data_IF_447554140539
#
_entry.id   IF_447554140539
#
_cell.length_a   1.000
_cell.length_b   1.000
_cell.length_c   1.000
_cell.angle_alpha   90.00
_cell.angle_beta   90.00
_cell.angle_gamma   90.00
#
_symmetry.space_group_name_H-M   'P 1'
#
loop_
_entity.id
_entity.type
_entity.pdbx_description
1 polymer ?
#
# COMPACT_ATOMS: atom_id res chain seq x y z
N UNK A 1 10.30 -22.79 -29.93
CA UNK A 1 9.37 -22.74 -29.15
C UNK A 1 8.82 -21.82 -29.31
N UNK A 2 7.17 -21.12 -30.53
CA UNK A 2 7.14 -19.98 -30.12
C UNK A 2 6.34 -19.47 -29.00
N UNK A 3 7.24 -18.15 -28.83
CA UNK A 3 6.28 -17.43 -27.52
C UNK A 3 4.94 -16.77 -28.07
N UNK A 4 3.77 -17.15 -27.15
CA UNK A 4 2.18 -16.94 -27.28
C UNK A 4 2.21 -15.49 -26.85
N UNK A 5 2.28 -14.46 -27.06
CA UNK A 5 1.99 -12.89 -27.22
C UNK A 5 0.39 -12.89 -26.88
N UNK A 6 -0.35 -13.33 -25.55
CA UNK A 6 -1.46 -13.04 -25.42
C UNK A 6 -2.01 -11.73 -25.57
N UNK A 7 -2.81 -11.65 -26.30
CA UNK A 7 -3.57 -10.05 -26.48
C UNK A 7 -4.90 -10.00 -26.67
N UNK A 8 -4.77 -9.32 -25.14
CA UNK A 8 -6.84 -9.05 -24.18
C UNK A 8 -7.02 -7.76 -24.96
N UNK A 9 -8.31 -7.84 -25.66
CA UNK A 9 -9.18 -6.40 -25.27
C UNK A 9 -9.68 -6.05 -23.79
N UNK A 10 -10.30 -4.99 -23.54
CA UNK A 10 -10.84 -4.36 -22.27
C UNK A 10 -12.39 -3.78 -23.18
N UNK A 11 -13.36 -4.57 -22.58
CA UNK A 11 -14.61 -3.78 -22.93
C UNK A 11 -15.50 -3.02 -21.47
N UNK A 12 -15.85 -2.05 -21.54
CA UNK A 12 -15.70 -1.58 -20.78
C UNK A 12 -17.87 -1.19 -20.78
N UNK A 13 -18.46 -1.36 -19.51
CA UNK A 13 -19.75 -1.83 -20.49
C UNK A 13 -20.38 -1.17 -18.51
N UNK A 14 -20.43 0.17 -18.26
CA UNK A 14 -20.58 0.83 -17.37
C UNK A 14 -19.42 1.02 -16.50
N UNK A 15 -20.15 0.42 -14.63
CA UNK A 15 -18.79 0.54 -14.02
C UNK A 15 -17.93 -1.03 -13.51
N UNK A 16 -17.85 -1.85 -15.03
CA UNK A 16 -17.44 -2.96 -14.66
C UNK A 16 -16.51 -3.12 -15.90
N UNK A 17 -15.00 -3.44 -15.37
CA UNK A 17 -14.18 -4.12 -16.84
C UNK A 17 -14.02 -5.12 -16.99
N UNK A 18 -14.17 -5.94 -18.37
CA UNK A 18 -14.39 -7.55 -18.90
C UNK A 18 -13.04 -7.41 -19.59
N UNK A 19 -12.33 -8.44 -19.14
CA UNK A 19 -11.10 -8.48 -20.26
C UNK A 19 -11.52 -10.22 -20.72
N UNK A 20 -11.35 -10.30 -22.16
CA UNK A 20 -12.07 -11.45 -22.75
C UNK A 20 -10.57 -11.65 -23.71
N UNK A 21 -10.23 -13.39 -24.08
CA UNK A 21 -9.31 -13.11 -25.30
C UNK A 21 -9.92 -13.23 -26.73
N UNK A 22 -9.16 -12.80 -27.17
CA UNK A 22 -9.44 -12.65 -28.84
C UNK A 22 -9.91 -13.50 -29.65
N UNK A 23 -10.15 -14.99 -29.21
CA UNK A 23 -10.44 -16.31 -30.16
C UNK A 23 -12.22 -15.84 -29.17
N UNK A 24 -12.49 -15.37 -28.39
CA UNK A 24 -14.11 -15.10 -27.97
C UNK A 24 -14.69 -14.31 -28.74
N UNK A 25 -13.95 -13.08 -28.82
CA UNK A 25 -14.60 -11.80 -30.09
C UNK A 25 -14.87 -12.55 -30.86
N UNK A 26 -14.60 -13.58 -32.01
CA UNK A 26 -14.99 -14.33 -33.39
C UNK A 26 -16.20 -14.72 -33.15
N UNK A 27 -16.60 -15.31 -32.43
CA UNK A 27 -17.80 -16.17 -32.38
C UNK A 27 -19.31 -15.58 -32.09
N UNK A 28 -18.71 -13.98 -31.23
CA UNK A 28 -19.92 -13.04 -30.85
C UNK A 28 -20.42 -11.84 -32.69
N UNK A 29 -19.80 -11.90 -33.55
CA UNK A 29 -20.12 -11.66 -34.96
C UNK A 29 -21.65 -12.31 -35.80
N UNK A 30 -22.43 -13.33 -34.59
CA UNK A 30 -23.12 -13.78 -35.97
C UNK A 30 -24.86 -14.48 -35.13
N UNK A 31 -24.92 -13.33 -33.86
CA UNK A 31 -26.66 -13.24 -33.43
C UNK A 31 -27.04 -12.31 -32.98
N UNK A 32 -28.03 -11.64 -33.30
CA UNK A 32 -28.04 -10.08 -32.89
C UNK A 32 -29.38 -10.33 -31.30
N UNK A 33 -29.68 -11.56 -31.27
CA UNK A 33 -30.70 -11.42 -30.33
C UNK A 33 -31.02 -12.47 -29.65
N UNK A 34 -29.57 -13.59 -29.05
CA UNK A 34 -29.98 -13.93 -27.73
C UNK A 34 -29.07 -14.09 -26.75
N UNK A 35 -29.39 -12.86 -26.19
CA UNK A 35 -28.25 -12.66 -24.80
C UNK A 35 -28.50 -13.31 -23.56
N UNK A 36 -29.83 -13.72 -23.46
CA UNK A 36 -30.23 -13.89 -21.71
C UNK A 36 -29.59 -15.37 -21.29
N UNK A 37 -29.37 -16.73 -22.22
CA UNK A 37 -29.72 -17.67 -22.04
C UNK A 37 -27.81 -18.23 -21.68
N UNK A 38 -26.46 -17.60 -22.75
CA UNK A 38 -25.60 -17.68 -22.84
C UNK A 38 -24.88 -17.29 -21.51
N UNK A 39 -25.81 -15.67 -21.12
CA UNK A 39 -25.17 -15.28 -19.25
C UNK A 39 -25.11 -15.50 -18.20
N UNK A 40 -26.30 -16.42 -17.76
CA UNK A 40 -26.08 -17.62 -16.65
C UNK A 40 -24.69 -18.28 -16.66
N UNK A 41 -24.65 -18.99 -17.87
CA UNK A 41 -23.70 -19.96 -18.06
C UNK A 41 -22.28 -19.73 -17.67
N UNK A 42 -21.93 -18.02 -18.08
CA UNK A 42 -20.64 -17.45 -18.47
C UNK A 42 -20.45 -16.98 -16.81
N UNK A 43 -21.80 -16.29 -16.33
CA UNK A 43 -21.19 -15.30 -15.14
C UNK A 43 -20.92 -16.66 -13.80
N UNK A 44 -21.52 -18.12 -13.88
CA UNK A 44 -21.12 -18.96 -13.00
C UNK A 44 -19.38 -19.30 -12.63
N UNK A 45 -18.78 -18.71 -13.70
CA UNK A 45 -17.02 -19.19 -14.05
C UNK A 45 -16.24 -18.33 -13.52
N UNK A 46 -16.63 -17.11 -13.32
CA UNK A 46 -16.01 -15.71 -12.91
C UNK A 46 -15.81 -14.47 -11.68
N UNK A 47 -16.99 -14.90 -11.21
CA UNK A 47 -17.55 -14.29 -9.90
C UNK A 47 -16.79 -14.85 -8.66
N UNK A 48 -15.21 -15.03 -8.52
CA UNK A 48 -14.40 -14.77 -7.32
C UNK A 48 -14.70 -13.16 -7.44
N UNK A 49 -14.82 -12.56 -6.39
CA UNK A 49 -14.62 -11.11 -5.82
C UNK A 49 -13.12 -11.28 -5.30
N UNK A 50 -12.24 -10.62 -6.29
CA UNK A 50 -11.35 -10.47 -5.80
C UNK A 50 -11.37 -9.84 -4.65
N UNK A 51 -11.33 -10.59 -3.35
CA UNK A 51 -11.80 -10.08 -1.83
C UNK A 51 -10.78 -8.76 -2.08
N UNK A 52 -11.43 -7.54 -1.65
CA UNK A 52 -10.75 -6.26 -1.41
C UNK A 52 -9.32 -6.52 -0.86
N UNK A 53 -8.62 -6.24 -1.17
CA UNK A 53 -7.39 -6.36 0.09
C UNK A 53 -7.76 -5.88 1.06
N UNK A 54 -8.39 -6.32 2.87
CA UNK A 54 -8.37 -5.96 3.65
C UNK A 54 -6.77 -4.65 3.51
N UNK A 55 -7.43 -3.55 3.76
CA UNK A 55 -6.51 -2.37 4.28
C UNK A 55 -5.40 -2.65 5.88
N UNK A 56 -4.14 -3.69 5.56
CA UNK A 56 -3.75 -3.48 7.10
C UNK A 56 -2.36 -2.73 7.18
N UNK A 57 -2.67 -2.53 8.50
CA UNK A 57 -1.25 -1.62 8.59
C UNK A 57 -0.35 -2.23 9.87
N UNK A 58 1.15 -2.00 9.17
CA UNK A 58 2.26 -3.15 10.46
C UNK A 58 2.85 -1.78 11.40
N UNK A 59 2.45 -1.85 12.46
CA UNK A 59 2.96 -0.63 13.19
C UNK A 59 4.08 -0.78 14.76
N UNK A 60 5.27 0.04 14.13
CA UNK A 60 6.17 0.00 15.01
C UNK A 60 7.09 1.00 15.65
N UNK A 61 7.30 0.92 16.57
CA UNK A 61 8.01 2.03 16.95
C UNK A 61 9.38 1.86 17.97
N UNK A 62 10.97 2.62 18.35
CA UNK A 62 11.47 2.52 19.55
C UNK A 62 10.92 3.19 20.90
N UNK A 63 11.69 3.36 22.01
CA UNK A 63 11.62 3.32 22.95
C UNK A 63 10.73 4.81 22.89
N UNK A 64 11.23 5.90 22.39
CA UNK A 64 11.05 6.98 21.92
C UNK A 64 9.64 7.58 21.14
N UNK A 65 9.43 6.62 20.09
CA UNK A 65 8.10 6.76 19.66
C UNK A 65 7.08 5.57 20.12
N UNK A 66 7.15 5.05 21.60
CA UNK A 66 5.92 3.99 21.99
C UNK A 66 4.52 4.72 22.45
N UNK A 67 4.73 5.79 22.92
CA UNK A 67 3.68 6.70 23.52
C UNK A 67 2.74 6.83 22.25
N UNK A 68 3.13 7.31 21.53
CA UNK A 68 2.48 8.50 20.12
C UNK A 68 2.33 7.15 19.52
N UNK A 69 2.93 5.93 19.12
CA UNK A 69 2.68 4.52 18.20
C UNK A 69 1.04 3.69 19.36
N UNK A 70 1.37 3.99 20.34
CA UNK A 70 0.12 3.53 21.61
C UNK A 70 -1.09 4.36 20.90
N UNK A 71 -1.09 5.70 20.88
CA UNK A 71 -1.72 6.70 20.68
C UNK A 71 -2.43 6.33 18.55
N UNK A 72 -1.55 6.48 17.91
CA UNK A 72 -2.21 5.78 16.79
C UNK A 72 -2.88 4.69 16.57
N UNK A 73 -2.67 3.55 17.23
CA UNK A 73 -3.20 2.66 17.01
C UNK A 73 -4.30 2.55 17.86
N UNK A 74 -4.65 2.89 18.91
CA UNK A 74 -6.25 3.49 19.13
C UNK A 74 -6.70 3.98 18.39
N UNK A 75 -6.23 5.36 17.45
CA UNK A 75 -7.07 5.65 16.15
C UNK A 75 -7.38 4.88 15.24
N UNK A 76 -6.50 3.94 15.15
CA UNK A 76 -6.83 2.70 14.42
C UNK A 76 -7.87 1.60 14.26
N UNK A 77 -8.08 1.75 16.05
CA UNK A 77 -9.15 1.07 16.48
C UNK A 77 -10.60 1.79 16.14
N UNK A 78 -10.65 2.84 16.39
CA UNK A 78 -11.69 3.84 16.34
C UNK A 78 -12.00 4.00 15.05
N UNK A 79 -11.31 3.84 14.34
CA UNK A 79 -11.67 3.66 12.77
C UNK A 79 -11.77 2.24 12.63
N UNK A 80 -11.53 1.09 12.86
CA UNK A 80 -11.58 0.00 12.08
C UNK A 80 -10.74 -0.63 11.43
N UNK A 81 -9.96 -0.16 11.17
CA UNK A 81 -8.53 -0.23 10.40
C UNK A 81 -7.74 -1.30 10.87
N UNK A 82 -7.43 -2.38 10.73
CA UNK A 82 -6.75 -3.59 10.97
C UNK A 82 -5.20 -3.53 11.00
N UNK A 83 -4.31 -4.01 12.12
CA UNK A 83 -2.78 -3.57 12.32
C UNK A 83 -2.49 -4.44 12.89
N UNK A 84 -1.31 -4.74 12.73
CA UNK A 84 -0.54 -5.72 13.42
C UNK A 84 0.65 -4.74 14.20
N UNK A 85 0.82 -5.05 15.72
CA UNK A 85 1.68 -4.12 16.21
C UNK A 85 3.25 -5.47 16.42
N UNK A 86 4.21 -4.25 15.70
CA UNK A 86 5.64 -4.90 15.54
C UNK A 86 6.39 -4.26 16.67
N UNK A 87 5.68 -4.10 18.04
CA UNK A 87 7.00 -3.35 18.83
C UNK A 87 7.21 -2.50 18.62
N UNK A 88 8.40 -1.41 19.83
CA UNK A 88 8.25 -2.27 21.14
C UNK A 88 6.84 -1.87 21.97
N UNK A 89 7.45 -2.70 22.81
CA UNK A 89 6.44 -2.64 23.60
C UNK A 89 6.59 -2.45 25.03
N UNK A 90 7.62 -1.29 25.15
CA UNK A 90 7.93 -0.45 26.71
C UNK A 90 8.53 0.48 26.23
N UNK A 91 8.71 1.50 27.07
CA UNK A 91 10.09 2.43 27.10
C UNK A 91 11.21 2.56 27.17
N UNK A 92 11.50 1.24 27.79
CA UNK A 92 13.20 0.47 27.63
C UNK A 92 13.67 1.22 26.41
N UNK A 93 14.92 1.31 27.10
CA UNK A 93 15.69 1.25 25.46
C UNK A 93 15.86 0.52 24.78
N UNK A 94 15.96 0.65 23.11
CA UNK A 94 15.92 -0.31 22.36
C UNK A 94 16.40 0.32 20.93
N UNK A 95 16.94 -0.53 20.44
CA UNK A 95 17.44 -0.05 18.51
C UNK A 95 16.23 0.01 17.85
N UNK A 96 16.23 0.74 17.46
CA UNK A 96 14.84 1.23 16.48
C UNK A 96 14.82 0.53 15.08
N UNK A 97 16.41 0.23 14.01
CA UNK A 97 15.99 -0.67 13.37
C UNK A 97 15.68 -1.82 12.73
N UNK A 98 15.79 -2.12 14.10
CA UNK A 98 15.53 -3.65 13.87
C UNK A 98 13.73 -3.84 14.29
N UNK A 99 13.10 -2.88 14.46
CA UNK A 99 11.81 -2.50 14.64
C UNK A 99 10.95 -2.22 13.28
N UNK A 100 11.87 -1.38 12.64
CA UNK A 100 11.68 -1.00 11.06
C UNK A 100 11.79 -1.84 10.16
N UNK A 101 12.97 -2.85 10.09
CA UNK A 101 12.88 -3.87 9.32
C UNK A 101 11.79 -5.13 9.58
N UNK A 102 11.43 -5.33 11.03
CA UNK A 102 10.55 -6.17 11.38
C UNK A 102 8.73 -5.86 10.83
N UNK A 103 8.61 -4.40 10.46
CA UNK A 103 7.49 -3.88 10.04
C UNK A 103 7.66 -3.97 8.40
N UNK A 104 8.68 -3.61 8.32
CA UNK A 104 8.68 -3.58 6.76
C UNK A 104 8.46 -4.96 5.76
N UNK A 105 9.45 -5.68 6.73
CA UNK A 105 9.20 -7.18 6.11
C UNK A 105 7.72 -7.59 5.60
N UNK A 106 6.96 -7.47 6.59
CA UNK A 106 5.33 -7.50 6.80
C UNK A 106 4.81 -6.79 5.44
N UNK A 107 5.42 -5.41 5.16
CA UNK A 107 4.97 -4.99 3.88
C UNK A 107 5.74 -5.61 3.00
N UNK A 108 7.11 -6.06 2.35
CA UNK A 108 7.78 -6.71 1.46
C UNK A 108 6.59 -8.15 1.19
N UNK A 109 6.12 -8.83 2.35
CA UNK A 109 5.68 -10.16 2.28
C UNK A 109 4.04 -9.73 1.45
N UNK A 110 3.71 -8.94 1.85
CA UNK A 110 2.63 -7.96 1.43
C UNK A 110 1.47 -8.49 2.41
N UNK A 111 1.95 -9.14 3.76
CA UNK A 111 0.78 -9.31 4.89
C UNK A 111 0.10 -7.92 5.59
N UNK A 112 1.60 -6.62 5.41
CA UNK A 112 0.90 -5.40 5.43
C UNK A 112 0.97 -4.65 3.96
N UNK A 113 -0.30 -3.38 4.17
CA UNK A 113 -0.53 -2.57 2.77
C UNK A 113 0.68 -1.80 3.19
N UNK A 114 0.40 -1.38 4.13
CA UNK A 114 1.64 -0.11 4.36
C UNK A 114 2.39 -0.10 5.99
N UNK A 115 3.35 0.68 6.15
CA UNK A 115 3.97 0.21 7.61
C UNK A 115 3.72 2.00 8.19
N UNK A 116 3.88 2.22 9.49
CA UNK A 116 3.83 3.27 10.25
C UNK A 116 5.00 2.88 11.41
N UNK A 117 5.64 4.02 11.34
CA UNK A 117 6.83 3.89 11.94
C UNK A 117 7.26 5.21 12.99
N UNK A 118 7.49 4.78 14.09
CA UNK A 118 7.83 6.09 15.01
C UNK A 118 9.01 5.82 16.05
N UNK A 119 9.52 6.77 15.82
CA UNK A 119 10.72 7.07 16.64
C UNK A 119 10.93 8.66 17.40
N UNK A 120 12.02 9.16 18.35
CA UNK A 120 12.09 10.49 18.50
C UNK A 120 11.88 11.50 17.27
N UNK A 121 12.49 11.25 16.41
CA UNK A 121 12.50 12.27 15.25
C UNK A 121 11.57 11.50 13.66
N UNK A 122 11.54 10.48 13.74
CA UNK A 122 11.07 9.77 12.86
C UNK A 122 12.42 9.58 11.35
N UNK A 123 13.94 10.57 12.06
CA UNK A 123 14.44 10.30 10.48
C UNK A 123 15.38 8.75 11.08
N UNK A 124 15.80 8.35 11.96
CA UNK A 124 16.16 7.43 11.71
C UNK A 124 15.37 5.96 11.09
N UNK A 125 14.26 5.91 11.60
CA UNK A 125 13.05 4.73 10.99
C UNK A 125 13.43 4.99 9.54
N UNK A 126 13.40 5.93 9.03
CA UNK A 126 13.22 6.22 7.56
C UNK A 126 14.45 6.18 6.64
N UNK A 127 15.57 6.28 7.68
CA UNK A 127 16.63 5.84 7.05
C UNK A 127 16.53 4.10 6.57
N UNK A 128 16.63 3.49 8.06
CA UNK A 128 16.67 1.69 8.12
C UNK A 128 15.56 1.64 7.33
N UNK A 129 14.20 1.96 7.36
CA UNK A 129 13.59 1.17 5.90
C UNK A 129 13.82 1.70 4.78
N UNK A 130 14.16 2.68 4.29
CA UNK A 130 14.51 2.57 2.64
C UNK A 130 15.98 2.05 2.39
N UNK A 131 16.87 0.90 3.04
CA UNK A 131 17.55 0.50 3.40
C UNK A 131 17.16 -1.17 2.53
N UNK A 132 15.91 -0.89 2.81
CA UNK A 132 14.93 -2.23 2.03
C UNK A 132 14.61 -2.43 0.81
N UNK A 133 14.92 -3.18 0.35
CA UNK A 133 14.64 -3.41 -1.38
C UNK A 133 12.50 -3.18 -1.33
N UNK A 134 12.36 -2.59 -2.53
CA UNK A 134 11.28 -2.38 -2.69
C UNK A 134 10.12 -1.40 -1.41
N UNK A 135 10.73 -0.53 -0.54
CA UNK A 135 10.51 0.30 0.95
C UNK A 135 10.77 1.49 0.00
N UNK A 136 9.85 2.72 0.13
CA UNK A 136 10.03 3.59 -0.28
C UNK A 136 9.22 4.76 1.31
N UNK A 137 9.88 4.75 2.04
CA UNK A 137 9.93 5.39 3.32
C UNK A 137 9.95 6.45 3.25
N UNK A 138 9.28 7.64 4.11
CA UNK A 138 9.01 9.00 4.06
C UNK A 138 8.58 9.48 5.27
N UNK A 139 9.70 10.48 6.11
CA UNK A 139 9.52 11.45 7.25
C UNK A 139 8.30 12.34 6.96
N UNK A 140 7.36 12.20 7.22
CA UNK A 140 5.84 13.32 7.51
C UNK A 140 5.75 13.73 8.89
N UNK A 141 5.75 15.78 8.66
CA UNK A 141 5.69 15.97 10.05
C UNK A 141 4.53 16.89 9.66
N UNK A 142 4.17 17.11 8.53
CA UNK A 142 3.30 17.80 8.10
C UNK A 142 2.14 16.53 6.88
N UNK A 143 0.05 17.06 7.03
CA UNK A 143 -0.30 16.51 6.59
C UNK A 143 0.20 17.04 4.28
N UNK A 144 0.32 17.67 4.21
CA UNK A 144 1.14 17.84 2.90
C UNK A 144 2.31 17.13 2.49
N UNK A 145 2.87 16.81 3.02
CA UNK A 145 4.34 15.89 2.75
C UNK A 145 3.54 14.12 2.64
N UNK A 146 2.53 14.59 3.52
CA UNK A 146 1.57 12.87 3.92
C UNK A 146 1.26 12.50 2.47
N UNK A 147 0.15 13.51 2.23
CA UNK A 147 -0.52 13.89 0.74
C UNK A 147 0.46 13.34 -0.92
N UNK A 148 1.55 14.02 -0.66
CA UNK A 148 2.10 14.20 -1.99
C UNK A 148 3.35 12.75 -1.78
N UNK A 149 3.94 12.60 -0.89
CA UNK A 149 4.50 10.98 -0.55
C UNK A 149 3.86 10.21 -1.05
N UNK A 150 2.42 9.77 -1.14
CA UNK A 150 1.13 8.83 -1.39
C UNK A 150 1.01 9.20 -2.94
N UNK A 151 0.64 10.50 -3.46
CA UNK A 151 0.43 10.67 -4.58
C UNK A 151 1.43 10.92 -5.87
N UNK A 152 2.52 10.92 -5.58
CA UNK A 152 3.37 11.16 -6.21
C UNK A 152 4.73 9.79 -5.77
N UNK A 153 5.02 9.67 -4.93
CA UNK A 153 5.71 8.51 -4.75
C UNK A 153 5.51 7.31 -4.52
N UNK A 154 4.31 7.15 -4.28
CA UNK A 154 3.79 5.54 -3.93
C UNK A 154 4.17 4.84 -2.79
N UNK A 155 4.75 6.21 -2.02
CA UNK A 155 5.50 5.45 -0.47
C UNK A 155 4.70 4.47 0.39
N UNK A 156 5.16 3.36 0.63
CA UNK A 156 4.28 2.50 0.99
C UNK A 156 4.94 2.17 2.71
N UNK A 157 6.28 3.21 3.46
CA UNK A 157 6.16 3.67 4.46
C UNK A 157 6.02 4.73 5.06
N UNK A 158 5.16 5.45 6.21
CA UNK A 158 5.42 6.75 6.78
C UNK A 158 6.31 6.16 8.13
N UNK A 159 7.07 7.59 8.15
CA UNK A 159 7.98 7.49 9.82
C UNK A 159 7.40 8.86 10.18
N UNK A 160 7.20 8.75 11.39
CA UNK A 160 6.90 9.93 12.23
C UNK A 160 7.95 10.44 13.66
N UNK A 161 8.15 11.42 13.94
CA UNK A 161 9.18 11.99 14.91
C UNK A 161 8.03 12.14 16.21
N UNK A 162 7.57 11.31 17.51
CA UNK A 162 7.04 11.60 18.30
C UNK A 162 7.59 12.91 19.54
N UNK A 163 8.82 13.33 19.17
CA UNK A 163 9.02 14.52 19.65
C UNK A 163 8.76 15.48 19.23
N UNK A 164 8.82 15.67 17.29
CA UNK A 164 8.16 17.04 16.39
C UNK A 164 6.82 16.47 16.16
N UNK A 165 5.94 16.22 16.50
CA UNK A 165 4.31 16.16 16.17
C UNK A 165 3.35 15.56 17.40
N UNK A 166 2.66 16.43 17.76
CA UNK A 166 1.79 16.16 18.89
C UNK A 166 0.83 14.83 18.44
N UNK A 167 -0.03 14.35 19.57
CA UNK A 167 -0.74 13.19 18.91
C UNK A 167 -1.72 13.40 18.12
N UNK A 168 -2.31 14.84 18.11
CA UNK A 168 -3.79 14.87 17.22
C UNK A 168 -3.28 15.19 16.07
N UNK A 169 -2.25 15.73 15.49
CA UNK A 169 -1.15 16.31 14.36
C UNK A 169 -0.62 14.72 13.97
N UNK A 170 -0.51 13.83 14.32
CA UNK A 170 0.14 12.48 13.96
C UNK A 170 -1.28 11.89 13.44
N UNK A 171 -2.28 12.04 14.29
CA UNK A 171 -3.60 11.14 13.16
C UNK A 171 -4.04 11.89 12.04
N UNK A 172 -3.87 13.23 11.80
CA UNK A 172 -4.00 13.99 10.48
C UNK A 172 -3.34 13.47 9.70
N UNK A 173 -2.06 13.36 10.07
CA UNK A 173 -0.99 12.75 9.56
C UNK A 173 -1.26 11.54 8.52
N UNK A 174 -1.40 10.62 9.67
CA UNK A 174 -1.81 9.29 8.90
C UNK A 174 -2.83 8.85 8.43
N UNK A 175 -3.80 9.46 8.58
CA UNK A 175 -5.02 9.44 7.87
C UNK A 175 -5.09 10.10 6.36
N UNK A 176 -4.40 11.46 6.11
CA UNK A 176 -4.37 11.58 4.92
C UNK A 176 -3.00 10.56 4.05
N UNK A 177 -2.00 9.84 4.77
CA UNK A 177 -1.03 8.79 4.41
C UNK A 177 -1.99 7.95 3.78
N UNK A 178 -2.81 7.39 4.66
CA UNK A 178 -3.72 5.94 4.59
C UNK A 178 -4.55 6.21 3.15
N UNK A 179 -5.35 7.62 3.18
CA UNK A 179 -6.33 8.08 2.43
C UNK A 179 -5.98 8.20 0.95
N UNK A 180 -4.76 8.70 0.33
CA UNK A 180 -4.57 9.33 -0.84
C UNK A 180 -4.18 8.15 -1.34
N UNK A 181 -4.62 7.75 -3.03
CA UNK A 181 -4.24 7.00 -3.54
C UNK A 181 -2.70 7.69 -4.40
N UNK A 182 -2.22 6.66 -4.76
CA UNK A 182 -1.24 7.17 -6.33
C UNK A 182 -1.84 7.19 -7.55
N UNK A 183 -1.15 8.51 -8.04
CA UNK A 183 -1.84 9.27 -9.36
C UNK A 183 -0.85 8.46 -10.38
N UNK A 184 0.09 7.52 -10.25
CA UNK A 184 0.33 6.85 -11.70
C UNK A 184 1.22 8.25 -12.56
N UNK A 185 0.95 7.67 -13.62
CA UNK A 185 1.61 8.55 -14.86
C UNK A 185 3.10 9.35 -14.42
N UNK A 186 3.16 10.11 -15.32
CA UNK A 186 4.82 10.70 -14.95
C UNK A 186 5.03 10.10 -13.31
N UNK A 187 4.92 10.16 -12.26
CA UNK A 187 5.06 9.56 -11.01
C UNK A 187 5.84 8.23 -11.26
N UNK A 188 4.84 7.24 -11.78
CA UNK A 188 5.11 5.77 -12.08
C UNK A 188 6.88 5.70 -12.44
N UNK A 189 6.95 6.63 -13.65
CA UNK A 189 8.51 6.70 -14.37
C UNK A 189 9.27 7.14 -13.27
N UNK A 190 9.35 8.19 -12.42
CA UNK A 190 9.88 8.14 -11.42
C UNK A 190 9.93 7.53 -10.61
N UNK A 191 9.30 6.56 -10.44
CA UNK A 191 9.44 5.72 -9.09
C UNK A 191 10.19 4.17 -9.85
N UNK A 192 10.15 3.92 -11.34
CA UNK A 192 10.59 3.27 -11.68
C UNK A 192 12.25 2.93 -11.88
N UNK A 193 12.71 4.72 -12.12
CA UNK A 193 13.71 5.03 -12.00
C UNK A 193 14.39 4.63 -10.05
N UNK A 194 13.86 4.99 -9.03
CA UNK A 194 14.38 4.52 -8.12
C UNK A 194 14.26 2.91 -7.70
N UNK A 195 13.67 2.53 -8.16
CA UNK A 195 13.99 0.83 -8.03
C UNK A 195 15.03 0.45 -9.00
N UNK A 196 15.52 0.73 -10.43
CA UNK A 196 16.69 0.50 -10.74
C UNK A 196 17.57 0.63 -10.37
N UNK A 197 17.94 2.12 -9.12
CA UNK A 197 18.47 2.18 -8.47
C UNK A 197 19.42 0.80 -7.30
N UNK A 198 17.89 0.62 -6.70
CA UNK A 198 18.12 -0.70 -6.15
C UNK A 198 18.81 -1.98 -6.61
N UNK A 199 18.44 -2.16 -7.70
CA UNK A 199 19.22 -3.39 -8.62
C UNK A 199 20.55 -3.17 -8.73
N UNK A 200 21.17 -2.30 -8.49
CA UNK A 200 22.70 -2.11 -8.74
C UNK A 200 23.80 -1.99 -7.37
N UNK A 201 22.89 -2.14 -6.70
CA UNK A 201 23.80 -2.22 -4.83
C UNK A 201 23.55 -3.57 -4.83
#
# INVERSE_FOLDING_TARGET
>A
APLFTYMYRTISVGCIEYVMRKEQLAHCRAVPFYVPLLYTEMVQYSYFPRRAKIMKIAMASDHGGFALKASLMKHLDEEKIEYIDCGTYSEESCDYPDFAEKACKLVQQGEATYAILVCGTGIGMCIAANKMKGIRAALCGDTFSAHFTRAHNDANVMTLGARVVGPGLAEFIMDEFLKTPFEGGRHARRIAKIAAIEEVQ
#
